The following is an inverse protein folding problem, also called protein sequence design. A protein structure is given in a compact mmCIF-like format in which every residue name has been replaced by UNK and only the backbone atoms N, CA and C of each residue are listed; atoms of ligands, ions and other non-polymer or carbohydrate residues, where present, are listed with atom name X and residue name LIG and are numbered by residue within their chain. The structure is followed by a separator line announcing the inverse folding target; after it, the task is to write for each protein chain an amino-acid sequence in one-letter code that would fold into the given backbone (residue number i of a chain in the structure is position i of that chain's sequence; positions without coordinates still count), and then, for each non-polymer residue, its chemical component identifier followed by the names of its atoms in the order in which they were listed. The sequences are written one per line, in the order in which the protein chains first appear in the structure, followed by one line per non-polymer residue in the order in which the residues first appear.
data_IF_428021735368
#
_entry.id   IF_428021735368
#
_cell.length_a   1.000
_cell.length_b   1.000
_cell.length_c   1.000
_cell.angle_alpha   90.00
_cell.angle_beta   90.00
_cell.angle_gamma   90.00
#
_symmetry.space_group_name_H-M   'P 1'
#
loop_
_entity.id
_entity.type
_entity.pdbx_description
1 polymer ?
#
# COMPACT_ATOMS: atom_id res chain seq x y z
N UNK A 1 31.75 34.16 67.93
CA UNK A 1 33.43 33.50 68.35
C UNK A 1 33.74 33.65 66.52
N UNK A 2 34.15 34.81 65.84
CA UNK A 2 35.06 34.85 64.72
C UNK A 2 35.92 35.62 64.65
N UNK A 3 35.98 37.27 65.57
CA UNK A 3 36.45 38.18 65.71
C UNK A 3 38.04 37.99 66.90
N UNK A 4 37.72 36.78 67.26
CA UNK A 4 39.02 36.73 68.72
C UNK A 4 40.11 35.76 67.70
N UNK A 5 39.84 35.38 66.30
CA UNK A 5 41.24 34.69 66.05
C UNK A 5 42.11 35.40 65.16
N UNK A 6 43.43 35.47 64.87
CA UNK A 6 44.35 36.37 64.62
C UNK A 6 44.49 36.35 62.88
N UNK A 7 44.27 37.27 62.44
CA UNK A 7 43.73 37.51 61.11
C UNK A 7 44.43 36.27 59.89
N UNK A 8 45.61 36.08 60.19
CA UNK A 8 46.34 35.32 59.23
C UNK A 8 45.52 33.92 59.50
N UNK A 9 45.21 33.27 60.91
CA UNK A 9 44.31 31.95 60.59
C UNK A 9 42.80 32.10 60.19
N UNK A 10 42.21 33.16 60.15
CA UNK A 10 41.34 33.11 59.50
C UNK A 10 41.05 33.26 58.28
N UNK A 11 42.22 33.88 57.13
CA UNK A 11 42.86 33.82 55.65
C UNK A 11 42.84 32.54 55.49
N UNK A 12 43.65 31.97 56.09
CA UNK A 12 44.19 30.04 56.20
C UNK A 12 42.99 29.47 55.75
N UNK A 13 41.73 29.47 57.29
CA UNK A 13 40.51 29.12 56.91
C UNK A 13 39.88 29.28 55.73
N UNK A 14 39.90 30.35 55.40
CA UNK A 14 38.95 30.94 54.21
C UNK A 14 39.30 29.94 52.96
N UNK A 15 41.05 30.17 52.99
CA UNK A 15 41.36 29.66 51.52
C UNK A 15 41.24 27.94 51.65
N UNK A 16 41.39 27.50 52.69
CA UNK A 16 41.32 26.23 52.84
C UNK A 16 39.78 25.55 52.34
N UNK A 17 38.37 26.31 53.12
CA UNK A 17 37.28 26.46 52.48
C UNK A 17 36.69 26.45 50.87
N UNK A 18 37.48 27.32 50.64
CA UNK A 18 37.38 27.63 49.58
C UNK A 18 38.00 26.60 48.15
N UNK A 19 39.10 25.92 48.72
CA UNK A 19 39.88 25.29 48.10
C UNK A 19 38.97 23.99 48.29
N UNK A 20 38.15 23.86 48.81
CA UNK A 20 37.41 22.44 48.90
C UNK A 20 35.73 22.98 48.42
N UNK A 21 35.46 23.62 48.46
CA UNK A 21 33.83 23.91 47.75
C UNK A 21 33.91 24.24 46.26
N UNK A 22 35.18 24.73 45.43
CA UNK A 22 35.70 24.61 43.85
C UNK A 22 35.83 23.18 43.33
N UNK A 23 36.26 22.68 43.88
CA UNK A 23 36.11 20.86 43.29
C UNK A 23 34.91 20.23 43.85
N UNK A 24 34.00 20.29 45.12
CA UNK A 24 32.64 19.66 45.07
C UNK A 24 31.56 19.98 44.51
N UNK A 25 31.66 21.67 44.04
CA UNK A 25 30.54 22.13 42.89
C UNK A 25 31.15 21.42 41.73
N UNK A 26 32.09 21.51 40.83
CA UNK A 26 32.89 21.44 40.20
C UNK A 26 32.67 19.85 39.68
N UNK A 27 32.26 18.58 40.59
CA UNK A 27 32.10 17.71 39.99
C UNK A 27 30.82 16.63 40.62
N UNK A 28 29.97 17.75 41.34
CA UNK A 28 28.47 17.55 41.48
C UNK A 28 28.34 18.41 40.06
N UNK A 29 28.44 19.37 39.72
CA UNK A 29 27.84 20.13 38.79
C UNK A 29 27.50 19.37 37.48
N UNK A 30 29.53 19.02 37.24
CA UNK A 30 29.53 17.88 36.03
C UNK A 30 28.97 16.75 35.93
N UNK A 31 28.85 15.96 37.14
CA UNK A 31 27.88 14.90 37.36
C UNK A 31 27.02 15.25 36.91
N UNK A 32 26.02 16.06 37.69
CA UNK A 32 24.37 16.25 37.15
C UNK A 32 24.06 16.58 35.82
N UNK A 33 25.17 17.64 34.97
CA UNK A 33 24.88 18.08 33.99
C UNK A 33 24.83 17.12 32.41
N UNK A 34 26.17 16.25 33.02
CA UNK A 34 26.15 15.19 32.14
C UNK A 34 25.25 13.53 32.29
N UNK A 35 24.76 13.28 33.11
CA UNK A 35 23.10 12.97 33.93
C UNK A 35 22.13 13.28 32.74
N UNK A 36 22.20 14.66 32.74
CA UNK A 36 21.08 15.79 31.67
C UNK A 36 20.85 15.04 30.33
N UNK A 37 22.32 15.61 30.13
CA UNK A 37 22.84 15.39 28.46
C UNK A 37 22.63 14.08 28.26
N UNK A 38 22.53 13.18 29.10
CA UNK A 38 22.38 12.20 28.42
C UNK A 38 20.85 11.31 28.55
N UNK A 39 20.15 11.92 29.52
CA UNK A 39 18.67 11.67 29.40
C UNK A 39 18.28 12.56 28.39
N UNK A 40 18.60 13.79 27.96
CA UNK A 40 18.05 14.36 26.78
C UNK A 40 18.77 13.22 25.10
N UNK A 41 19.63 13.39 25.18
CA UNK A 41 20.03 12.35 24.19
C UNK A 41 19.20 11.01 24.06
N UNK A 42 18.94 9.94 24.66
CA UNK A 42 18.32 9.50 25.25
C UNK A 42 16.60 10.06 24.43
N UNK A 43 16.32 10.79 24.93
CA UNK A 43 14.68 11.21 24.57
C UNK A 43 14.82 11.11 22.86
N UNK A 44 15.60 12.02 22.79
CA UNK A 44 16.19 12.44 20.94
C UNK A 44 16.19 11.08 20.40
N UNK A 45 16.90 10.42 20.68
CA UNK A 45 17.03 8.93 20.13
C UNK A 45 15.60 7.69 20.12
N UNK A 46 14.97 8.11 21.76
CA UNK A 46 14.01 7.17 21.82
C UNK A 46 12.27 7.67 20.43
N UNK A 47 12.53 9.10 20.71
CA UNK A 47 11.57 9.88 19.60
C UNK A 47 12.01 9.36 18.22
N UNK A 48 13.25 9.93 17.50
CA UNK A 48 13.64 9.45 16.49
C UNK A 48 13.21 8.03 16.06
N UNK A 49 13.45 6.83 16.73
CA UNK A 49 13.32 5.81 16.75
C UNK A 49 11.57 5.21 16.28
N UNK A 50 10.93 5.91 17.34
CA UNK A 50 9.47 5.85 16.93
C UNK A 50 8.77 6.31 15.86
N UNK A 51 9.74 7.48 15.70
CA UNK A 51 9.20 8.25 14.31
C UNK A 51 9.16 7.04 13.32
N UNK A 52 10.79 6.68 13.02
CA UNK A 52 10.87 6.06 12.32
C UNK A 52 10.49 4.38 11.94
N UNK A 53 9.80 3.93 12.94
CA UNK A 53 9.03 3.10 12.93
C UNK A 53 7.64 3.10 12.48
N UNK A 54 7.07 4.66 12.91
CA UNK A 54 5.89 4.87 12.61
C UNK A 54 5.62 5.40 10.96
N UNK A 55 6.78 5.92 10.38
CA UNK A 55 7.20 6.19 9.00
C UNK A 55 7.06 4.63 8.47
N UNK A 56 8.00 3.59 8.62
CA UNK A 56 8.19 2.72 7.88
C UNK A 56 6.84 1.55 7.73
N UNK A 57 6.23 1.97 8.83
CA UNK A 57 4.64 0.89 9.00
C UNK A 57 3.79 1.76 7.96
N UNK A 58 3.74 3.22 8.24
CA UNK A 58 2.91 4.00 6.81
C UNK A 58 3.18 3.61 5.85
N UNK A 59 4.61 3.45 5.25
CA UNK A 59 5.01 3.17 3.88
C UNK A 59 4.38 1.83 3.67
N UNK A 60 4.63 0.68 4.50
CA UNK A 60 4.65 -0.58 4.48
C UNK A 60 3.04 -0.86 4.11
N UNK A 61 1.56 0.04 5.11
CA UNK A 61 0.74 -0.16 4.79
C UNK A 61 0.37 0.69 3.56
N UNK A 62 0.81 1.57 3.00
CA UNK A 62 0.52 2.18 1.90
C UNK A 62 0.92 1.30 0.65
N UNK A 63 2.05 0.55 1.06
CA UNK A 63 2.85 -0.41 -0.70
C UNK A 63 1.28 -1.45 -0.81
N UNK A 64 1.18 -2.03 0.99
CA UNK A 64 0.33 -3.19 0.80
C UNK A 64 -1.04 -2.68 0.26
N UNK A 65 -2.02 -1.92 0.33
CA UNK A 65 -3.04 -1.06 -0.30
C UNK A 65 -2.50 -1.11 -1.74
N UNK A 66 -1.72 -0.33 -1.80
CA UNK A 66 -0.99 0.14 -3.41
C UNK A 66 -1.08 -1.27 -4.31
N UNK A 67 -0.73 -2.62 -3.54
CA UNK A 67 -0.55 -3.72 -4.03
C UNK A 67 -1.65 -4.30 -4.45
N UNK A 68 -2.23 -4.17 -3.14
CA UNK A 68 -4.16 -4.72 -3.41
C UNK A 68 -5.11 -4.11 -4.45
N UNK A 69 -4.58 -2.91 -4.46
CA UNK A 69 -5.45 -2.11 -5.84
C UNK A 69 -4.76 -2.66 -7.12
N UNK A 70 -3.60 -2.56 -7.21
CA UNK A 70 -3.04 -3.24 -8.27
C UNK A 70 -4.00 -4.64 -9.11
N UNK A 71 -3.50 -5.55 -7.65
CA UNK A 71 -4.39 -6.90 -7.61
C UNK A 71 -5.58 -6.55 -8.03
N UNK A 72 -6.53 -6.43 -7.82
CA UNK A 72 -8.11 -6.14 -8.31
C UNK A 72 -8.05 -5.35 -9.48
N UNK A 73 -7.25 -4.87 -9.90
CA UNK A 73 -7.38 -4.46 -11.15
C UNK A 73 -6.62 -4.92 -12.19
N UNK A 74 -6.29 -5.86 -12.04
CA UNK A 74 -5.47 -6.73 -12.70
C UNK A 74 -6.08 -8.13 -12.54
N UNK A 75 -7.58 -8.55 -11.31
CA UNK A 75 -7.89 -9.58 -11.78
C UNK A 75 -9.75 -8.90 -12.74
N UNK A 76 -9.46 -7.91 -12.24
CA UNK A 76 -10.84 -7.40 -13.12
C UNK A 76 -10.74 -7.02 -14.61
N UNK A 77 -9.49 -7.00 -15.00
CA UNK A 77 -9.21 -6.95 -16.88
C UNK A 77 -8.85 -8.35 -17.09
N UNK A 78 -8.53 -9.36 -16.33
CA UNK A 78 -8.12 -10.65 -16.78
C UNK A 78 -9.69 -11.16 -16.55
N UNK A 79 -10.81 -10.75 -15.46
CA UNK A 79 -12.39 -11.46 -16.08
C UNK A 79 -12.85 -10.76 -17.33
N UNK A 80 -12.39 -9.57 -17.35
CA UNK A 80 -13.04 -8.91 -18.73
C UNK A 80 -12.56 -9.56 -19.72
N UNK A 81 -11.88 -9.43 -19.88
CA UNK A 81 -10.26 -10.15 -21.01
C UNK A 81 -11.20 -11.85 -21.16
N UNK A 82 -11.32 -12.62 -20.14
CA UNK A 82 -12.28 -13.99 -20.42
C UNK A 82 -13.65 -13.82 -20.50
N UNK A 83 -14.40 -12.75 -20.39
CA UNK A 83 -15.63 -12.48 -20.97
C UNK A 83 -16.01 -12.20 -22.44
N UNK A 84 -14.73 -11.43 -22.23
CA UNK A 84 -15.04 -10.84 -24.08
C UNK A 84 -14.19 -12.26 -24.96
N UNK A 85 -13.55 -13.18 -24.65
CA UNK A 85 -13.32 -14.19 -25.05
C UNK A 85 -14.25 -15.37 -25.50
N UNK A 86 -15.21 -15.22 -24.19
CA UNK A 86 -15.79 -16.79 -24.34
C UNK A 86 -17.48 -16.16 -24.86
N UNK A 87 -17.47 -14.50 -24.91
CA UNK A 87 -18.87 -13.98 -26.15
C UNK A 87 -18.08 -14.22 -27.71
N UNK A 88 -16.98 -13.94 -27.89
CA UNK A 88 -16.59 -14.64 -29.41
C UNK A 88 -16.55 -15.60 -30.23
N UNK A 89 -16.70 -16.51 -29.02
CA UNK A 89 -16.67 -18.02 -29.16
C UNK A 89 -17.97 -18.38 -29.51
N UNK A 90 -18.88 -17.56 -28.62
CA UNK A 90 -20.19 -17.66 -28.67
C UNK A 90 -20.99 -17.17 -30.03
N UNK A 91 -20.07 -15.81 -29.89
CA UNK A 91 -20.76 -15.70 -31.74
C UNK A 91 -20.57 -16.73 -32.93
N UNK A 92 -18.55 -16.95 -32.70
CA UNK A 92 -18.20 -17.90 -34.00
C UNK A 92 -19.36 -19.41 -33.72
N UNK A 93 -19.58 -20.20 -32.54
CA UNK A 93 -20.45 -21.41 -32.72
C UNK A 93 -21.79 -20.68 -33.22
N UNK A 94 -22.38 -19.65 -32.90
CA UNK A 94 -23.82 -19.34 -33.25
C UNK A 94 -23.70 -18.85 -34.94
N UNK A 95 -22.41 -18.39 -35.55
CA UNK A 95 -22.02 -17.88 -37.10
C UNK A 95 -21.80 -19.54 -37.91
N UNK A 96 -21.14 -20.50 -36.84
CA UNK A 96 -20.85 -21.58 -37.74
C UNK A 96 -22.63 -22.93 -37.79
N UNK A 97 -23.12 -22.99 -36.76
CA UNK A 97 -24.34 -23.01 -36.61
C UNK A 97 -25.23 -22.19 -37.69
N UNK A 98 -25.43 -21.38 -38.31
CA UNK A 98 -26.48 -20.71 -38.46
C UNK A 98 -25.79 -21.23 -40.25
N UNK A 99 -24.59 -21.24 -40.32
CA UNK A 99 -24.00 -21.71 -41.97
C UNK A 99 -24.54 -22.97 -42.15
N UNK A 100 -24.00 -24.50 -40.90
CA UNK A 100 -24.78 -25.29 -41.45
C UNK A 100 -26.18 -25.61 -41.64
N UNK A 101 -27.21 -24.36 -40.73
CA UNK A 101 -28.55 -24.22 -41.02
C UNK A 101 -28.84 -24.03 -42.64
N UNK A 102 -28.21 -22.58 -42.87
CA UNK A 102 -28.33 -22.34 -44.21
C UNK A 102 -27.66 -23.86 -45.35
N UNK A 103 -26.65 -23.88 -44.86
CA UNK A 103 -26.49 -25.19 -46.27
C UNK A 103 -27.83 -25.82 -45.97
N UNK A 104 -28.07 -27.09 -44.95
CA UNK A 104 -28.93 -27.82 -44.68
C UNK A 104 -30.36 -27.77 -45.79
N UNK A 105 -30.64 -26.25 -45.40
CA UNK A 105 -31.65 -25.89 -45.98
C UNK A 105 -31.85 -25.53 -47.40
N UNK A 106 -30.71 -24.83 -47.54
CA UNK A 106 -31.05 -24.50 -49.08
C UNK A 106 -30.74 -26.30 -49.85
N UNK A 107 -29.89 -27.43 -49.17
CA UNK A 107 -30.24 -28.70 -49.65
C UNK A 107 -31.49 -29.24 -49.67
N UNK A 108 -32.26 -28.90 -48.85
CA UNK A 108 -33.40 -29.15 -48.83
C UNK A 108 -34.68 -29.34 -49.95
N UNK A 109 -34.16 -27.50 -50.12
CA UNK A 109 -34.96 -27.17 -50.81
C UNK A 109 -34.92 -27.25 -52.39
N UNK A 110 -33.67 -27.42 -52.48
CA UNK A 110 -32.86 -27.88 -53.68
C UNK A 110 -32.96 -27.38 -55.13
N UNK A 111 -32.75 -27.95 -56.42
CA UNK A 111 -32.53 -27.03 -57.62
C UNK A 111 -33.99 -26.59 -58.40
N UNK A 112 -35.06 -27.40 -57.21
CA UNK A 112 -36.34 -26.89 -57.85
C UNK A 112 -36.94 -25.98 -58.26
N UNK A 113 -36.25 -25.18 -57.51
CA UNK A 113 -36.41 -23.56 -56.65
C UNK A 113 -35.43 -22.36 -57.80
N UNK A 114 -35.90 -21.67 -58.45
CA UNK A 114 -34.27 -20.06 -58.78
C UNK A 114 -34.65 -19.22 -57.71
N UNK A 115 -35.13 -19.77 -56.33
CA UNK A 115 -35.31 -18.56 -55.19
C UNK A 115 -35.10 -19.24 -53.83
N UNK A 116 -35.14 -18.79 -52.76
CA UNK A 116 -36.05 -19.23 -51.61
C UNK A 116 -37.01 -20.53 -51.62
N UNK A 117 -36.60 -21.69 -50.95
CA UNK A 117 -37.84 -22.59 -51.13
C UNK A 117 -38.72 -22.45 -49.92
N UNK A 118 -39.45 -23.78 -49.35
CA UNK A 118 -40.45 -23.37 -48.57
C UNK A 118 -39.29 -23.39 -46.57
N UNK A 119 -38.82 -24.22 -46.88
CA UNK A 119 -38.02 -24.49 -45.77
C UNK A 119 -37.01 -23.03 -45.63
N UNK A 120 -36.52 -22.64 -46.91
CA UNK A 120 -35.52 -21.02 -46.42
C UNK A 120 -36.29 -20.03 -46.32
N UNK A 121 -37.66 -20.07 -46.41
CA UNK A 121 -38.35 -19.19 -46.21
C UNK A 121 -38.84 -18.93 -44.49
N UNK A 122 -38.87 -20.26 -44.36
CA UNK A 122 -39.22 -20.41 -42.71
C UNK A 122 -38.34 -20.08 -42.13
N UNK A 123 -36.96 -20.19 -42.43
CA UNK A 123 -35.54 -20.20 -41.69
C UNK A 123 -35.41 -18.24 -41.61
N UNK A 124 -35.78 -17.24 -43.17
CA UNK A 124 -35.67 -16.43 -42.82
C UNK A 124 -36.90 -15.51 -41.89
N UNK A 125 -38.15 -16.35 -42.04
CA UNK A 125 -39.04 -15.60 -41.10
C UNK A 125 -38.75 -15.72 -39.73
N UNK A 126 -38.46 -16.74 -39.00
CA UNK A 126 -37.87 -17.67 -37.96
C UNK A 126 -36.54 -16.21 -37.76
N UNK A 127 -35.12 -15.97 -38.38
CA UNK A 127 -34.16 -15.27 -38.40
C UNK A 127 -35.07 -13.83 -38.44
N UNK A 128 -35.96 -13.39 -38.74
CA UNK A 128 -36.87 -11.68 -38.47
C UNK A 128 -37.38 -11.80 -36.98
N UNK A 129 -37.41 -12.79 -36.63
CA UNK A 129 -38.49 -13.03 -35.34
C UNK A 129 -40.02 -13.21 -35.57
N UNK A 130 -40.42 -13.46 -37.18
CA UNK A 130 -41.89 -14.08 -37.16
C UNK A 130 -41.87 -15.78 -37.41
N UNK A 131 -42.78 -16.67 -36.39
CA UNK A 131 -42.77 -17.53 -35.72
C UNK A 131 -43.90 -17.81 -37.22
#
# INVERSE_FOLDING_TARGET
MWKTLNPIWQTLILILLIAGAVPTIYFCGYKSSAKKAEAEKAEVIATYQASALAAEQLYTEKLKAANEEKQRWFDFAQAQSRDLANAYQQIDRQAAKLEKQIDETVQKDGNRFNGLGTNGVQLYNRALGHD
#
